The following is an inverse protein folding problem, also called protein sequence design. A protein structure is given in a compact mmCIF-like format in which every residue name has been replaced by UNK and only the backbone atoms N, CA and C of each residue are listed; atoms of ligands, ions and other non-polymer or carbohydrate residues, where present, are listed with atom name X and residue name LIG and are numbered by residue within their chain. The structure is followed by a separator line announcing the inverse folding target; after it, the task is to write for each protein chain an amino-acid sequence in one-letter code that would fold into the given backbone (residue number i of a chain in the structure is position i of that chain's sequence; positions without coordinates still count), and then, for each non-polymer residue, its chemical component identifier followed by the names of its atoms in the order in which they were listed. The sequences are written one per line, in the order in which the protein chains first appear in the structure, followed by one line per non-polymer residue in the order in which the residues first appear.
data_IF_424824795097
#
_entry.id   IF_424824795097
#
_cell.length_a   1.000
_cell.length_b   1.000
_cell.length_c   1.000
_cell.angle_alpha   90.00
_cell.angle_beta   90.00
_cell.angle_gamma   90.00
#
_symmetry.space_group_name_H-M   'P 1'
#
loop_
_entity.id
_entity.type
_entity.pdbx_description
1 polymer ?
#
# COMPACT_ATOMS: atom_id res chain seq x y z
N UNK A 1 -19.00 -1.41 22.61
CA UNK A 1 -18.59 -1.64 21.45
C UNK A 1 -17.40 -0.79 20.82
N UNK A 2 -17.27 0.42 21.44
CA UNK A 2 -15.99 1.41 20.83
C UNK A 2 -14.84 0.74 21.18
N UNK A 3 -14.48 0.16 22.43
CA UNK A 3 -13.05 -0.23 22.68
C UNK A 3 -13.06 -1.42 22.14
N UNK A 4 -13.93 -2.10 21.52
CA UNK A 4 -13.45 -3.62 21.29
C UNK A 4 -13.33 -3.56 19.50
N UNK A 5 -13.75 -2.58 18.58
CA UNK A 5 -13.88 -1.67 17.57
C UNK A 5 -12.23 -1.49 17.22
N UNK A 6 -11.42 -0.42 18.17
CA UNK A 6 -10.81 0.33 18.38
C UNK A 6 -9.55 -1.02 18.70
N UNK A 7 -9.55 -2.30 19.75
CA UNK A 7 -8.74 -3.27 19.46
C UNK A 7 -8.79 -3.95 18.16
N UNK A 8 -9.53 -3.91 18.07
CA UNK A 8 -9.84 -4.70 16.56
C UNK A 8 -8.52 -3.91 15.29
N UNK A 9 -9.25 -2.87 15.21
CA UNK A 9 -8.26 -1.55 14.11
C UNK A 9 -6.84 -1.50 14.56
N UNK A 10 -5.98 -2.07 15.89
CA UNK A 10 -4.79 -2.34 15.99
C UNK A 10 -4.30 -3.37 15.48
N UNK A 11 -4.72 -4.47 15.75
CA UNK A 11 -4.59 -5.68 15.33
C UNK A 11 -4.50 -5.77 14.13
N UNK A 12 -5.63 -5.39 13.64
CA UNK A 12 -5.53 -5.32 11.71
C UNK A 12 -4.07 -4.61 11.44
N UNK A 13 -3.97 -3.33 12.22
CA UNK A 13 -2.50 -2.21 11.54
C UNK A 13 -1.60 -3.36 11.99
N UNK A 14 -1.32 -4.16 12.83
CA UNK A 14 -0.09 -4.61 13.59
C UNK A 14 -0.19 -5.47 12.56
N UNK A 15 -0.72 -6.81 12.20
CA UNK A 15 -0.95 -7.84 11.25
C UNK A 15 -0.75 -7.07 9.76
N UNK A 16 -0.98 -5.84 9.67
CA UNK A 16 -0.24 -5.31 8.11
C UNK A 16 0.73 -5.12 7.94
N UNK A 17 1.37 -4.36 9.49
CA UNK A 17 2.81 -4.14 9.60
C UNK A 17 3.71 -5.97 9.35
N UNK A 18 3.44 -6.96 10.00
CA UNK A 18 4.04 -7.98 9.91
C UNK A 18 4.00 -8.39 8.42
N UNK A 19 3.04 -8.59 7.72
CA UNK A 19 2.58 -9.11 6.22
C UNK A 19 3.15 -8.07 5.45
N UNK A 20 4.02 -6.68 5.58
CA UNK A 20 4.65 -5.89 4.47
C UNK A 20 6.39 -5.91 5.18
N UNK A 21 6.34 -6.28 6.17
CA UNK A 21 7.61 -7.44 6.46
C UNK A 21 7.91 -8.74 6.24
N UNK A 22 7.52 -8.90 5.84
CA UNK A 22 7.11 -10.73 5.24
C UNK A 22 7.03 -10.59 3.77
N UNK A 23 6.78 -9.49 3.10
CA UNK A 23 6.40 -8.84 1.92
C UNK A 23 7.99 -8.81 1.18
N UNK A 24 8.71 -7.91 1.99
CA UNK A 24 10.24 -7.32 2.23
C UNK A 24 11.48 -8.15 2.26
N UNK A 25 10.87 -9.55 2.90
CA UNK A 25 11.72 -10.55 3.30
C UNK A 25 11.84 -11.52 2.08
N UNK A 26 10.31 -11.50 1.67
CA UNK A 26 10.74 -12.47 0.11
C UNK A 26 11.00 -11.55 -1.15
N UNK A 27 10.68 -10.72 -0.83
CA UNK A 27 11.18 -9.34 -1.98
C UNK A 27 12.84 -9.45 -2.42
N UNK A 28 13.07 -9.14 -0.95
CA UNK A 28 14.92 -9.10 -1.28
C UNK A 28 15.64 -10.25 -1.57
N UNK A 29 14.85 -11.45 -1.37
CA UNK A 29 15.77 -12.82 -2.13
C UNK A 29 16.04 -12.71 -3.46
N UNK A 30 15.47 -11.87 -4.14
CA UNK A 30 15.34 -11.92 -5.55
C UNK A 30 17.26 -11.41 -5.89
N UNK A 31 17.69 -10.86 -5.32
CA UNK A 31 19.05 -10.52 -6.10
C UNK A 31 20.23 -11.93 -5.37
N UNK A 32 19.91 -12.53 -4.64
CA UNK A 32 20.80 -13.43 -4.48
C UNK A 32 20.70 -14.92 -5.49
N UNK A 33 19.51 -14.92 -5.39
CA UNK A 33 18.86 -16.23 -6.71
C UNK A 33 18.92 -15.66 -7.88
N UNK A 34 19.25 -14.28 -8.32
CA UNK A 34 19.50 -13.90 -9.72
C UNK A 34 20.90 -14.24 -9.92
N UNK A 35 22.04 -14.50 -9.21
CA UNK A 35 23.46 -14.61 -8.99
C UNK A 35 24.03 -15.84 -9.71
N UNK A 36 22.45 -16.84 -9.31
CA UNK A 36 22.44 -18.40 -9.44
C UNK A 36 22.50 -18.66 -11.21
N UNK A 37 21.67 -17.75 -11.95
CA UNK A 37 21.24 -17.44 -13.05
C UNK A 37 22.27 -17.78 -14.35
N UNK A 38 22.50 -18.76 -15.16
CA UNK A 38 23.35 -18.59 -15.86
C UNK A 38 22.88 -17.55 -17.11
N UNK A 39 21.12 -17.24 -17.24
CA UNK A 39 21.30 -16.03 -18.06
C UNK A 39 21.53 -14.55 -16.99
N UNK A 40 21.76 -13.46 -18.18
CA UNK A 40 21.62 -12.62 -17.13
C UNK A 40 20.65 -11.72 -17.91
N UNK A 41 20.13 -12.18 -19.08
CA UNK A 41 19.05 -11.22 -19.90
C UNK A 41 17.77 -10.81 -19.48
N UNK A 42 17.83 -9.06 -18.98
CA UNK A 42 16.85 -8.43 -18.32
C UNK A 42 15.47 -9.05 -18.56
N UNK A 43 15.04 -8.57 -20.28
CA UNK A 43 13.80 -9.23 -21.08
C UNK A 43 13.21 -10.61 -20.74
N UNK A 44 14.90 -11.81 -20.95
CA UNK A 44 14.09 -13.52 -20.50
C UNK A 44 13.54 -13.41 -18.85
N UNK A 45 14.44 -12.58 -18.09
CA UNK A 45 14.07 -13.20 -16.59
C UNK A 45 12.86 -12.02 -16.05
N UNK A 46 12.59 -11.11 -16.62
CA UNK A 46 11.21 -10.36 -16.63
C UNK A 46 9.98 -11.26 -17.53
N UNK A 47 10.12 -11.82 -18.67
CA UNK A 47 9.24 -12.68 -19.00
C UNK A 47 9.12 -13.74 -17.87
N UNK A 48 9.74 -15.10 -18.04
CA UNK A 48 9.48 -15.96 -17.41
C UNK A 48 9.42 -15.87 -15.79
N UNK A 49 9.80 -14.93 -15.00
CA UNK A 49 9.45 -14.48 -13.55
C UNK A 49 7.98 -13.67 -13.56
N UNK A 50 7.53 -13.26 -14.36
CA UNK A 50 6.50 -12.43 -14.18
C UNK A 50 5.49 -13.69 -15.12
N UNK A 51 5.84 -14.13 -15.96
CA UNK A 51 4.49 -15.40 -16.47
C UNK A 51 4.63 -16.55 -15.17
N UNK A 52 5.48 -16.98 -14.60
CA UNK A 52 5.28 -17.72 -13.68
C UNK A 52 4.42 -16.97 -12.33
N UNK A 53 4.86 -15.80 -12.34
CA UNK A 53 3.98 -14.80 -10.74
C UNK A 53 2.45 -14.83 -11.73
N UNK A 54 2.02 -14.45 -13.01
CA UNK A 54 0.88 -14.22 -13.50
C UNK A 54 0.34 -16.17 -13.21
N UNK A 55 0.66 -17.29 -13.81
CA UNK A 55 0.11 -18.43 -13.27
C UNK A 55 0.08 -18.97 -12.38
N UNK A 56 0.72 -18.55 -11.19
CA UNK A 56 0.64 -18.91 -9.69
C UNK A 56 -0.36 -18.18 -9.01
N UNK A 57 -0.54 -16.43 -9.10
CA UNK A 57 -1.87 -15.84 -9.24
C UNK A 57 -3.07 -16.41 -9.57
N UNK A 58 -2.74 -16.77 -11.12
CA UNK A 58 -4.48 -17.39 -11.80
C UNK A 58 -4.84 -18.36 -11.12
N UNK A 59 -3.76 -19.31 -10.62
CA UNK A 59 -3.63 -20.77 -9.71
C UNK A 59 -4.28 -20.69 -8.67
N UNK A 60 -4.11 -19.49 -7.89
CA UNK A 60 -4.53 -19.43 -6.45
C UNK A 60 -6.09 -18.56 -6.59
N UNK A 61 -5.95 -17.40 -7.16
CA UNK A 61 -7.12 -16.76 -7.55
C UNK A 61 -8.56 -17.78 -7.96
N UNK A 62 -7.96 -18.40 -8.86
CA UNK A 62 -8.81 -19.19 -9.67
C UNK A 62 -9.58 -20.35 -8.65
N UNK A 63 -8.94 -21.29 -8.03
CA UNK A 63 -9.44 -22.02 -7.35
C UNK A 63 -9.92 -21.45 -6.00
N UNK A 64 -9.39 -20.33 -5.36
CA UNK A 64 -10.27 -19.14 -3.77
C UNK A 64 -11.30 -18.71 -4.62
N UNK A 65 -11.34 -18.24 -5.56
CA UNK A 65 -12.89 -17.22 -5.84
C UNK A 65 -13.51 -17.95 -7.33
N UNK A 66 -12.81 -19.21 -8.27
CA UNK A 66 -13.29 -19.53 -9.16
C UNK A 66 -13.34 -18.40 -10.62
N UNK A 67 -12.97 -19.01 -11.54
CA UNK A 67 -12.71 -18.77 -12.79
C UNK A 67 -13.60 -17.70 -13.03
N UNK A 68 -14.47 -17.90 -13.51
CA UNK A 68 -15.82 -16.93 -13.49
C UNK A 68 -15.65 -15.51 -13.00
N UNK A 69 -15.82 -15.48 -11.19
CA UNK A 69 -15.89 -14.10 -10.52
C UNK A 69 -14.67 -13.82 -10.97
N UNK A 70 -13.49 -14.26 -11.07
CA UNK A 70 -12.15 -13.92 -11.14
C UNK A 70 -11.92 -12.99 -12.65
N UNK A 71 -12.83 -13.35 -13.95
CA UNK A 71 -13.18 -13.12 -15.21
C UNK A 71 -13.58 -11.76 -15.17
N UNK A 72 -14.66 -11.60 -14.19
CA UNK A 72 -15.66 -10.40 -14.70
C UNK A 72 -14.80 -9.19 -13.60
N UNK A 73 -13.95 -9.70 -12.49
CA UNK A 73 -13.07 -8.93 -11.96
C UNK A 73 -12.12 -8.42 -12.45
N UNK A 74 -11.81 -8.92 -13.74
CA UNK A 74 -10.69 -8.36 -14.47
C UNK A 74 -10.89 -7.82 -15.30
N UNK A 75 -12.44 -7.52 -15.82
CA UNK A 75 -12.86 -6.72 -16.57
C UNK A 75 -13.48 -5.46 -16.34
N UNK A 76 -13.76 -5.42 -14.69
CA UNK A 76 -14.76 -4.64 -14.13
C UNK A 76 -14.49 -3.33 -13.64
N UNK A 77 -13.07 -2.78 -14.02
CA UNK A 77 -12.53 -1.57 -13.13
C UNK A 77 -11.06 -1.30 -13.48
N UNK A 78 -11.51 0.35 -13.85
CA UNK A 78 -10.53 1.46 -14.10
C UNK A 78 -9.47 1.24 -13.07
N UNK A 79 -9.54 1.14 -11.47
CA UNK A 79 -8.61 1.45 -10.67
C UNK A 79 -7.81 0.33 -10.61
N UNK A 80 -8.38 -1.06 -11.01
CA UNK A 80 -7.63 -2.55 -11.19
C UNK A 80 -6.52 -2.19 -11.96
N UNK A 81 -7.00 -2.07 -13.37
CA UNK A 81 -6.08 -1.79 -14.35
C UNK A 81 -4.93 -0.69 -14.05
N UNK A 82 -5.36 0.39 -12.98
CA UNK A 82 -4.26 1.28 -13.10
C UNK A 82 -3.36 0.77 -11.71
N UNK A 83 -3.59 0.00 -11.09
CA UNK A 83 -2.91 -0.59 -10.44
C UNK A 83 -1.96 -2.14 -10.92
N UNK A 84 -2.99 -2.33 -11.72
CA UNK A 84 -2.20 -3.56 -12.78
C UNK A 84 -0.93 -3.02 -13.84
N UNK A 85 -1.42 -1.91 -14.11
CA UNK A 85 0.24 -0.88 -14.33
C UNK A 85 1.03 -0.46 -14.07
N UNK A 86 0.79 -0.13 -12.72
CA UNK A 86 1.85 0.49 -11.62
C UNK A 86 2.72 -1.01 -11.20
N UNK A 87 2.06 -2.29 -11.23
CA UNK A 87 2.97 -3.33 -10.90
C UNK A 87 3.81 -3.58 -12.28
N UNK A 88 2.96 -3.53 -13.14
CA UNK A 88 3.92 -3.95 -14.38
C UNK A 88 4.96 -3.58 -14.73
N UNK A 89 5.04 -2.10 -14.67
CA UNK A 89 5.93 -0.98 -14.28
C UNK A 89 7.06 -1.18 -13.41
N UNK A 90 6.80 -1.62 -12.04
CA UNK A 90 7.66 -2.13 -10.85
C UNK A 90 8.39 -3.24 -11.26
N UNK A 91 7.55 -4.64 -11.85
CA UNK A 91 8.20 -5.44 -12.09
C UNK A 91 9.38 -5.82 -13.10
N UNK A 92 8.95 -4.81 -14.25
CA UNK A 92 9.80 -4.47 -15.28
C UNK A 92 10.57 -3.87 -15.31
N UNK A 93 10.14 -2.42 -14.62
CA UNK A 93 11.73 -1.40 -14.96
C UNK A 93 13.05 -1.80 -13.78
N UNK A 94 12.64 -2.42 -12.50
CA UNK A 94 13.59 -2.90 -11.55
C UNK A 94 14.22 -4.06 -12.41
N UNK A 95 13.88 -5.34 -13.00
CA UNK A 95 14.71 -6.05 -13.70
C UNK A 95 15.41 -5.63 -14.95
N UNK A 96 14.89 -4.62 -15.57
CA UNK A 96 15.52 -4.03 -16.39
C UNK A 96 16.72 -3.15 -16.07
N UNK A 97 16.52 -2.30 -15.43
CA UNK A 97 17.32 -1.22 -13.90
C UNK A 97 18.84 -2.28 -13.55
N UNK A 98 18.21 -3.74 -13.19
CA UNK A 98 19.28 -4.12 -12.48
C UNK A 98 20.14 -4.81 -13.70
N UNK A 99 20.14 -5.18 -14.94
CA UNK A 99 20.10 -5.26 -15.89
C UNK A 99 21.22 -4.54 -16.76
N UNK A 100 21.27 -3.10 -16.42
CA UNK A 100 21.60 -1.68 -17.06
C UNK A 100 22.92 -1.29 -16.18
N UNK A 101 22.35 -0.72 -14.62
CA UNK A 101 22.78 -0.29 -13.62
C UNK A 101 23.63 -1.95 -12.60
N UNK A 102 24.13 -1.24 -11.19
CA UNK A 102 24.39 -2.17 -10.21
C UNK A 102 22.87 -1.93 -9.10
N UNK A 103 22.98 -3.13 -8.61
CA UNK A 103 21.65 -3.33 -7.52
C UNK A 103 21.96 -2.45 -6.33
N UNK A 104 23.13 -1.75 -6.27
CA UNK A 104 22.98 -0.45 -5.39
C UNK A 104 22.42 0.26 -5.90
N UNK A 105 22.70 0.88 -6.92
CA UNK A 105 22.36 2.29 -7.70
C UNK A 105 20.67 2.34 -7.80
N UNK A 106 20.16 0.69 -8.23
CA UNK A 106 18.60 0.65 -8.35
C UNK A 106 17.95 0.39 -6.82
N UNK A 107 18.84 0.22 -6.14
CA UNK A 107 18.00 -0.06 -4.53
C UNK A 107 17.89 1.57 -3.94
N UNK A 108 19.39 2.11 -4.42
CA UNK A 108 18.94 3.84 -3.94
C UNK A 108 17.69 4.42 -4.56
N UNK A 109 18.14 4.77 -5.69
CA UNK A 109 16.93 5.15 -6.80
C UNK A 109 15.37 4.52 -6.00
N UNK A 110 15.20 3.21 -6.01
CA UNK A 110 14.00 3.11 -5.16
C UNK A 110 13.67 3.39 -3.89
N UNK A 111 14.88 3.81 -3.32
CA UNK A 111 14.68 4.44 -1.21
C UNK A 111 13.95 5.52 -1.66
N UNK A 112 13.68 6.34 -2.73
CA UNK A 112 13.01 7.48 -2.93
C UNK A 112 11.13 7.45 -2.93
N UNK A 113 10.73 6.17 -2.93
CA UNK A 113 9.65 5.33 -2.57
C UNK A 113 8.67 5.95 -1.52
N UNK A 114 9.27 6.28 0.06
CA UNK A 114 8.42 6.53 0.72
C UNK A 114 8.22 8.34 0.84
N UNK A 115 9.28 9.28 -0.35
CA UNK A 115 8.99 10.76 -0.49
C UNK A 115 7.84 10.57 -1.38
N UNK A 116 7.74 9.80 -2.91
CA UNK A 116 7.05 9.93 -3.44
C UNK A 116 5.68 9.20 -3.02
N UNK A 117 5.52 8.32 -2.26
CA UNK A 117 3.97 8.19 -1.60
C UNK A 117 3.75 9.26 -0.66
N UNK A 118 4.33 9.48 0.07
CA UNK A 118 3.83 10.65 1.14
C UNK A 118 3.24 12.12 0.24
N UNK A 119 4.23 12.08 -0.62
CA UNK A 119 3.98 13.66 -1.93
C UNK A 119 2.67 12.81 -2.20
N UNK A 120 2.44 11.49 -2.80
CA UNK A 120 0.94 11.28 -3.65
C UNK A 120 -0.11 11.51 -2.50
N UNK A 121 0.47 11.00 -1.83
CA UNK A 121 -0.48 10.02 -0.36
C UNK A 121 -1.43 11.75 -0.52
N UNK A 122 -0.72 12.74 0.06
CA UNK A 122 -1.32 14.36 0.38
C UNK A 122 -1.95 15.07 -0.31
N UNK A 123 -1.11 14.79 -2.20
CA UNK A 123 -1.94 15.50 -3.12
C UNK A 123 -3.22 14.48 -3.67
N UNK A 124 -3.55 13.44 -3.39
CA UNK A 124 -4.93 12.50 -4.11
C UNK A 124 -5.65 12.05 -3.01
N UNK A 125 -5.06 11.66 -1.51
CA UNK A 125 -5.73 11.26 -0.75
C UNK A 125 -6.05 12.17 0.39
N UNK A 126 -5.09 13.77 0.35
CA UNK A 126 -5.27 14.75 1.41
C UNK A 126 -4.91 14.45 2.64
N UNK A 127 -3.86 12.68 2.92
CA UNK A 127 -3.75 12.33 3.55
C UNK A 127 -2.23 13.59 4.20
N UNK A 128 -2.70 13.54 5.73
CA UNK A 128 -1.56 14.83 6.30
C UNK A 128 -0.50 13.40 7.14
N UNK A 129 0.76 13.65 6.36
CA UNK A 129 1.71 12.84 7.20
C UNK A 129 2.48 13.28 7.91
N UNK A 130 2.82 12.73 9.23
CA UNK A 130 2.79 13.04 10.37
C UNK A 130 4.60 13.40 10.45
N UNK A 131 5.05 14.48 11.63
CA UNK A 131 5.99 15.29 11.17
C UNK A 131 6.61 13.93 11.99
N UNK A 132 6.69 12.64 12.12
CA UNK A 132 7.49 11.71 12.68
C UNK A 132 7.86 10.97 11.41
N UNK A 133 7.09 10.85 10.26
CA UNK A 133 6.69 9.94 9.75
C UNK A 133 8.06 10.89 8.39
N UNK A 134 7.21 12.14 8.50
CA UNK A 134 9.05 13.13 7.51
C UNK A 134 10.16 12.66 8.30
N UNK A 135 10.68 12.77 9.33
CA UNK A 135 12.10 12.69 10.04
C UNK A 135 12.05 11.18 9.84
N UNK A 136 11.08 10.15 9.55
CA UNK A 136 12.20 8.78 9.61
C UNK A 136 11.96 8.77 7.97
N UNK A 137 11.36 9.24 7.00
CA UNK A 137 11.82 9.62 5.37
C UNK A 137 12.73 9.94 5.06
N UNK A 138 13.32 10.92 6.06
CA UNK A 138 14.59 12.14 5.77
C UNK A 138 15.57 11.20 6.37
N UNK A 139 15.21 10.40 7.49
CA UNK A 139 16.74 9.67 8.07
C UNK A 139 17.04 8.01 7.35
N UNK A 140 16.07 7.69 6.61
CA UNK A 140 15.68 6.37 6.00
C UNK A 140 16.48 6.84 4.60
N UNK A 141 16.50 7.36 3.90
CA UNK A 141 17.22 8.13 2.83
C UNK A 141 18.75 8.40 3.02
N UNK A 142 18.57 9.09 4.31
CA UNK A 142 20.23 9.92 4.58
C UNK A 142 20.85 8.20 5.06
N UNK A 143 20.62 7.12 5.33
CA UNK A 143 20.96 5.94 5.42
C UNK A 143 21.23 5.70 4.39
N UNK A 144 20.45 5.38 3.45
CA UNK A 144 20.50 4.73 2.51
C UNK A 144 21.49 5.33 1.09
N UNK A 145 21.81 6.69 1.09
CA UNK A 145 23.12 7.38 0.78
C UNK A 145 24.04 7.57 1.40
N UNK A 146 24.33 6.87 2.23
CA UNK A 146 25.63 6.74 2.84
C UNK A 146 26.18 5.41 2.61
N UNK A 147 25.08 4.22 2.96
CA UNK A 147 25.42 2.95 2.46
C UNK A 147 25.58 2.47 1.11
N UNK A 148 25.41 3.76 0.50
CA UNK A 148 25.63 3.43 -1.12
C UNK A 148 26.29 4.28 -1.59
N UNK A 149 26.61 5.35 -0.72
CA UNK A 149 27.70 6.28 -1.52
C UNK A 149 28.86 5.86 -2.07
N UNK A 150 29.48 5.30 -2.21
CA UNK A 150 31.09 4.65 -2.78
C UNK A 150 30.19 4.22 -4.64
N UNK A 151 28.76 4.14 -4.63
CA UNK A 151 28.57 2.93 -5.73
C UNK A 151 28.13 4.13 -6.57
N UNK A 152 27.39 5.53 -5.71
CA UNK A 152 27.00 6.40 -6.72
C UNK A 152 27.60 6.82 -7.20
N UNK A 153 29.35 7.07 -6.41
CA UNK A 153 30.44 8.07 -7.70
C UNK A 153 30.64 7.54 -8.89
N UNK A 154 30.74 5.64 -8.72
CA UNK A 154 30.79 5.16 -9.75
C UNK A 154 30.24 5.30 -10.95
N UNK A 155 28.93 5.92 -10.88
CA UNK A 155 27.99 5.62 -12.16
C UNK A 155 28.27 7.17 -13.23
N UNK A 156 28.81 6.31 -14.02
CA UNK A 156 29.60 6.49 -15.45
C UNK A 156 29.21 6.05 -16.61
N UNK A 157 28.66 6.75 -17.22
CA UNK A 157 28.21 6.10 -19.29
C UNK A 157 27.03 5.93 -19.19
N UNK A 158 26.66 6.40 -20.38
CA UNK A 158 24.93 6.48 -20.70
C UNK A 158 24.17 5.32 -20.73
N UNK A 159 24.86 4.12 -20.65
CA UNK A 159 23.92 2.71 -20.18
C UNK A 159 23.84 2.97 -18.76
N UNK A 160 24.51 3.10 -17.78
CA UNK A 160 23.91 3.27 -16.54
C UNK A 160 22.95 4.35 -16.13
N UNK A 161 23.17 5.76 -16.88
CA UNK A 161 22.33 6.90 -16.67
C UNK A 161 21.11 6.28 -16.91
N UNK A 162 20.81 5.96 -18.23
CA UNK A 162 19.22 5.03 -18.59
C UNK A 162 19.20 4.03 -17.23
N UNK A 163 19.87 3.07 -17.18
CA UNK A 163 19.83 2.45 -15.91
C UNK A 163 18.84 3.23 -14.69
N UNK A 164 19.67 3.57 -14.27
CA UNK A 164 19.22 4.77 -13.07
C UNK A 164 17.63 5.64 -13.33
N UNK A 165 17.96 6.16 -14.72
CA UNK A 165 16.63 6.73 -14.99
C UNK A 165 15.22 5.48 -15.05
N UNK A 166 15.53 4.62 -15.60
CA UNK A 166 14.83 3.39 -15.58
C UNK A 166 14.19 2.92 -14.03
N UNK A 167 15.06 2.70 -13.45
CA UNK A 167 15.37 2.88 -11.80
C UNK A 167 14.34 3.27 -11.23
N UNK A 168 14.17 4.79 -11.37
CA UNK A 168 13.46 5.77 -11.09
C UNK A 168 11.78 5.64 -10.96
N UNK A 169 11.61 4.99 -12.07
CA UNK A 169 9.80 4.55 -12.00
C UNK A 169 9.44 3.40 -11.35
N UNK A 170 10.08 2.71 -10.66
CA UNK A 170 10.19 2.02 -9.46
C UNK A 170 9.51 2.44 -8.50
N UNK A 171 10.28 3.32 -7.88
CA UNK A 171 9.60 4.19 -6.42
C UNK A 171 7.77 4.98 -6.84
N UNK A 172 7.88 5.30 -8.06
CA UNK A 172 7.28 6.30 -8.61
C UNK A 172 6.03 5.58 -8.62
N UNK A 173 6.41 4.27 -9.83
CA UNK A 173 4.98 3.37 -9.60
C UNK A 173 4.60 2.64 -8.38
N UNK A 174 5.63 2.43 -7.42
CA UNK A 174 5.00 2.05 -6.18
C UNK A 174 4.14 2.96 -5.17
N UNK A 175 4.76 4.14 -5.50
CA UNK A 175 3.80 5.06 -4.43
C UNK A 175 2.43 5.19 -5.11
N UNK A 176 2.46 5.51 -6.42
CA UNK A 176 1.10 6.03 -7.37
C UNK A 176 0.15 4.29 -7.02
N UNK A 177 1.05 3.25 -6.89
CA UNK A 177 0.33 2.13 -6.64
C UNK A 177 -0.28 1.94 -5.36
N UNK A 178 0.48 2.39 -4.04
CA UNK A 178 0.24 2.38 -2.62
C UNK A 178 -1.55 3.35 -2.60
N UNK A 179 -0.76 4.52 -2.77
CA UNK A 179 -2.01 5.39 -3.09
C UNK A 179 -3.43 4.87 -3.61
N UNK A 180 -3.22 4.13 -4.94
CA UNK A 180 -4.31 3.84 -5.56
C UNK A 180 -4.91 2.56 -4.56
N UNK A 181 -4.43 1.80 -3.95
CA UNK A 181 -4.78 1.09 -3.36
C UNK A 181 -5.83 0.97 -1.76
N UNK A 182 -4.93 1.99 -1.48
CA UNK A 182 -5.34 2.97 -0.24
C UNK A 182 -6.75 3.66 -0.82
N UNK A 183 -6.79 3.92 -1.87
CA UNK A 183 -7.91 5.02 -2.00
C UNK A 183 -9.37 4.45 -2.51
N UNK A 184 -8.85 3.14 -3.21
CA UNK A 184 -10.34 2.60 -3.45
C UNK A 184 -11.45 2.18 -2.08
N UNK A 185 -12.09 3.03 -2.46
CA UNK A 185 -13.59 3.61 -1.74
C UNK A 185 -14.77 2.84 -2.22
N UNK A 186 -14.43 2.30 -3.66
CA UNK A 186 -15.56 1.45 -4.50
C UNK A 186 -15.60 0.19 -4.08
N UNK A 187 -14.68 -0.70 -2.91
CA UNK A 187 -14.70 -1.70 -2.31
C UNK A 187 -14.63 -2.72 -3.31
N UNK A 188 -13.67 -2.46 -4.96
CA UNK A 188 -13.17 -3.08 -5.62
C UNK A 188 -12.55 -4.36 -4.97
N UNK A 189 -12.28 -5.35 -5.52
CA UNK A 189 -11.30 -6.34 -4.64
C UNK A 189 -9.80 -6.19 -5.91
N UNK A 190 -9.11 -5.59 -5.68
CA UNK A 190 -7.57 -5.18 -5.43
C UNK A 190 -6.52 -6.52 -5.66
N UNK A 191 -7.05 -7.49 -5.26
CA UNK A 191 -6.08 -9.06 -5.48
C UNK A 191 -5.61 -9.10 -6.48
N UNK A 192 -6.62 -9.30 -7.53
CA UNK A 192 -6.19 -9.10 -9.10
C UNK A 192 -5.11 -8.32 -9.79
N UNK A 193 -4.73 -7.33 -9.16
CA UNK A 193 -4.16 -6.27 -9.89
C UNK A 193 -2.68 -6.79 -9.81
N UNK A 194 -2.11 -7.49 -8.96
CA UNK A 194 -0.58 -8.16 -9.32
C UNK A 194 -0.40 -9.13 -10.33
N UNK A 195 -1.91 -10.46 -10.57
CA UNK A 195 -1.81 -10.78 -11.60
C UNK A 195 -1.97 -10.41 -12.58
N UNK A 196 -2.39 -8.98 -13.01
CA UNK A 196 -2.99 -8.45 -14.51
C UNK A 196 -1.31 -7.96 -14.89
N UNK A 197 -1.15 -6.88 -13.77
CA UNK A 197 0.46 -6.56 -13.37
C UNK A 197 1.74 -7.94 -14.21
N UNK A 198 1.94 -8.80 -13.64
CA UNK A 198 2.95 -10.08 -14.31
C UNK A 198 2.26 -10.23 -15.20
N UNK A 199 1.44 -10.69 -15.77
CA UNK A 199 0.85 -10.61 -17.41
C UNK A 199 1.11 -9.42 -18.29
N UNK A 200 0.80 -8.25 -18.16
CA UNK A 200 1.52 -7.01 -18.72
C UNK A 200 2.21 -6.71 -18.63
N UNK A 201 3.59 -7.19 -17.55
CA UNK A 201 5.21 -7.16 -17.42
C UNK A 201 5.46 -8.12 -18.31
N UNK A 202 5.14 -9.46 -18.61
CA UNK A 202 5.59 -10.63 -19.28
C UNK A 202 5.48 -10.43 -21.06
N UNK A 203 4.06 -9.48 -20.75
CA UNK A 203 3.40 -9.48 -22.68
C UNK A 203 4.20 -8.50 -23.09
N UNK A 204 4.65 -6.99 -22.15
CA UNK A 204 5.50 -6.06 -22.55
C UNK A 204 7.22 -6.28 -23.07
N UNK A 205 7.43 -7.36 -22.58
CA UNK A 205 8.91 -8.13 -22.80
C UNK A 205 8.76 -9.01 -24.23
N UNK A 206 7.43 -9.57 -24.28
CA UNK A 206 8.11 -10.80 -25.12
C UNK A 206 7.81 -10.46 -26.67
N UNK A 207 7.88 -9.15 -27.41
CA UNK A 207 7.66 -8.87 -28.63
C UNK A 207 9.13 -8.59 -28.51
N UNK A 208 10.37 -7.59 -27.62
CA UNK A 208 11.37 -7.55 -27.87
C UNK A 208 12.43 -8.62 -27.50
N UNK A 209 12.10 -9.09 -26.79
CA UNK A 209 12.86 -10.54 -26.70
C UNK A 209 13.29 -11.26 -27.82
N UNK A 210 14.54 -11.43 -28.29
CA UNK A 210 15.22 -12.25 -29.52
C UNK A 210 15.07 -13.45 -29.38
N UNK A 211 15.07 -14.59 -27.74
CA UNK A 211 15.37 -15.52 -27.69
C UNK A 211 14.48 -15.83 -26.46
N UNK A 212 13.63 -16.70 -26.10
CA UNK A 212 13.12 -17.32 -24.73
C UNK A 212 13.72 -18.61 -24.45
N UNK A 213 14.88 -19.13 -24.73
CA UNK A 213 15.33 -20.33 -24.69
C UNK A 213 15.81 -19.98 -23.13
N UNK A 214 15.95 -20.80 -21.71
CA UNK A 214 16.56 -20.84 -20.87
C UNK A 214 16.88 -22.15 -20.29
N UNK A 215 17.64 -22.85 -19.99
CA UNK A 215 17.90 -24.08 -19.16
C UNK A 215 17.15 -24.49 -18.02
N UNK A 216 16.66 -25.82 -17.88
CA UNK A 216 16.14 -26.31 -16.74
C UNK A 216 16.42 -25.71 -15.45
N UNK A 217 17.55 -25.04 -15.49
CA UNK A 217 17.92 -24.35 -13.85
C UNK A 217 17.51 -23.44 -13.87
N UNK A 218 17.53 -22.44 -14.61
CA UNK A 218 17.40 -21.23 -14.77
C UNK A 218 15.44 -21.17 -14.92
N UNK A 219 15.18 -22.39 -15.40
CA UNK A 219 13.94 -22.35 -15.45
C UNK A 219 12.75 -22.51 -14.28
N UNK A 220 13.95 -23.22 -13.64
CA UNK A 220 13.51 -23.58 -12.18
C UNK A 220 13.34 -22.44 -11.24
N UNK A 221 14.48 -21.53 -11.19
CA UNK A 221 15.21 -20.47 -10.23
C UNK A 221 13.90 -19.89 -10.75
N UNK A 222 13.66 -19.30 -11.65
CA UNK A 222 12.55 -18.27 -12.00
C UNK A 222 11.15 -18.50 -12.22
N UNK A 223 10.67 -19.72 -11.56
CA UNK A 223 9.83 -20.23 -11.60
C UNK A 223 9.62 -19.81 -9.93
N UNK A 224 10.44 -20.30 -9.18
CA UNK A 224 10.72 -20.05 -7.81
C UNK A 224 10.34 -18.28 -7.42
N UNK A 225 10.94 -17.64 -8.22
CA UNK A 225 10.97 -16.30 -8.29
C UNK A 225 9.50 -16.05 -8.92
N UNK A 226 8.57 -16.14 -9.44
CA UNK A 226 7.58 -15.57 -10.11
C UNK A 226 6.62 -16.03 -8.97
N UNK A 227 6.85 -17.46 -7.99
CA UNK A 227 5.80 -17.92 -7.53
C UNK A 227 5.89 -17.58 -5.98
N UNK A 228 6.77 -17.45 -5.75
CA UNK A 228 7.34 -17.48 -3.69
C UNK A 228 7.88 -15.93 -3.66
N UNK A 229 8.35 -15.37 -4.64
CA UNK A 229 9.08 -13.91 -4.43
C UNK A 229 7.99 -12.85 -5.04
N UNK A 230 7.31 -12.75 -5.98
CA UNK A 230 6.62 -12.33 -6.60
C UNK A 230 4.63 -12.36 -6.40
N UNK A 231 4.56 -13.63 -5.99
CA UNK A 231 3.10 -13.91 -6.21
C UNK A 231 2.51 -13.55 -4.96
N UNK A 232 3.37 -14.50 -4.02
CA UNK A 232 2.80 -14.23 -2.54
C UNK A 232 2.49 -13.51 -2.07
N UNK A 233 4.08 -12.79 -2.15
CA UNK A 233 4.39 -11.16 -1.72
C UNK A 233 3.29 -10.20 -2.34
N UNK A 234 2.97 -10.25 -3.49
CA UNK A 234 2.22 -9.20 -4.20
C UNK A 234 0.66 -9.30 -3.59
N UNK A 235 0.41 -10.34 -3.03
CA UNK A 235 -0.83 -10.54 -2.40
C UNK A 235 -1.51 -9.85 -1.47
N UNK A 236 -0.35 -10.48 -0.15
CA UNK A 236 0.01 -9.75 1.33
C UNK A 236 0.17 -8.01 0.83
N UNK A 237 0.79 -7.55 0.00
CA UNK A 237 1.18 -6.31 -0.06
C UNK A 237 -0.14 -5.50 -0.42
N UNK A 238 -0.81 -5.83 -1.27
CA UNK A 238 -2.17 -5.53 -1.95
C UNK A 238 -2.91 -5.73 -0.89
N UNK A 239 -3.33 -6.49 0.31
CA UNK A 239 -3.97 -6.74 1.47
C UNK A 239 -3.26 -5.32 2.58
N UNK A 240 -2.25 -5.39 2.82
CA UNK A 240 -1.67 -4.67 3.56
C UNK A 240 -1.74 -3.29 3.01
N UNK A 241 -1.76 -2.61 1.92
CA UNK A 241 -1.87 -1.44 1.36
C UNK A 241 -3.56 -0.72 1.39
N UNK A 242 -3.98 -1.51 1.64
CA UNK A 242 -5.66 -0.73 1.94
C UNK A 242 -5.58 -0.75 3.56
N UNK A 243 -5.04 -1.06 4.35
CA UNK A 243 -5.04 -1.14 6.20
C UNK A 243 -3.59 0.23 6.16
N UNK A 244 -2.42 0.31 6.10
CA UNK A 244 -1.32 1.35 6.26
C UNK A 244 -1.74 2.13 5.05
N UNK A 245 -1.03 3.29 6.04
CA UNK A 245 -1.11 5.02 4.79
C UNK A 245 0.39 4.38 3.43
N UNK A 246 -0.10 5.13 2.24
CA UNK A 246 0.89 5.03 1.59
C UNK A 246 2.61 5.22 1.83
N UNK A 247 2.75 6.31 2.51
CA UNK A 247 4.15 6.35 3.10
C UNK A 247 4.57 5.52 4.10
N UNK A 248 4.20 4.76 4.71
CA UNK A 248 4.23 3.71 5.60
C UNK A 248 4.68 2.79 4.75
N UNK A 249 3.43 2.35 4.03
CA UNK A 249 3.92 1.16 3.21
C UNK A 249 5.25 1.28 2.83
N UNK A 250 5.97 2.42 1.79
CA UNK A 250 7.13 2.67 1.42
C UNK A 250 8.31 2.16 2.01
N UNK A 251 7.84 3.19 3.34
CA UNK A 251 9.04 2.71 4.64
C UNK A 251 9.42 1.46 4.82
N UNK A 252 8.02 0.72 4.93
CA UNK A 252 8.21 -1.03 5.47
C UNK A 252 9.09 -1.36 4.56
N UNK A 253 9.03 -0.89 2.96
CA UNK A 253 9.68 -1.29 1.91
C UNK A 253 11.01 -1.19 1.75
N UNK A 254 11.74 -0.12 2.38
CA UNK A 254 12.79 -0.23 2.69
C UNK A 254 13.68 -1.50 3.16
N UNK A 255 12.99 -2.16 4.13
CA UNK A 255 13.04 -3.54 4.64
C UNK A 255 14.05 -4.30 3.66
N UNK A 256 13.64 -4.28 2.39
CA UNK A 256 13.95 -5.27 1.34
C UNK A 256 15.67 -5.43 0.99
N UNK A 257 16.10 -3.42 1.23
CA UNK A 257 17.20 -3.75 1.13
C UNK A 257 18.42 -3.95 2.55
N UNK A 258 17.76 -3.50 3.40
CA UNK A 258 18.48 -4.44 4.80
C UNK A 258 18.83 -6.46 4.31
N UNK A 259 17.22 -6.65 4.17
CA UNK A 259 16.98 -8.54 4.00
C UNK A 259 18.24 -8.57 3.10
N UNK A 260 18.00 -7.89 2.26
CA UNK A 260 18.81 -8.30 0.61
C UNK A 260 20.49 -8.18 0.49
N UNK A 261 20.58 -6.96 1.45
CA UNK A 261 21.94 -7.09 2.34
C UNK A 261 22.28 -8.39 2.98
N UNK A 262 21.51 -8.25 3.89
CA UNK A 262 21.92 -9.86 4.94
C UNK A 262 21.96 -11.24 4.00
N UNK A 263 21.22 -11.16 3.33
CA UNK A 263 21.19 -12.56 1.95
C UNK A 263 22.21 -12.36 1.09
N UNK A 264 22.97 -11.61 0.40
CA UNK A 264 24.16 -11.49 0.08
C UNK A 264 25.09 -11.91 0.93
N UNK A 265 25.37 -11.37 2.11
CA UNK A 265 26.47 -11.86 3.01
C UNK A 265 26.55 -13.39 3.53
N UNK A 266 25.14 -13.89 3.86
CA UNK A 266 25.20 -14.92 4.19
C UNK A 266 25.01 -15.94 3.07
N UNK A 267 24.60 -15.93 1.78
CA UNK A 267 24.32 -16.42 0.63
C UNK A 267 25.65 -16.74 -0.31
N UNK A 268 26.05 -15.38 -0.83
CA UNK A 268 26.97 -15.13 -1.31
C UNK A 268 28.62 -15.04 -0.66
N UNK A 269 28.62 -15.29 0.52
CA UNK A 269 29.61 -14.87 1.00
C UNK A 269 29.92 -12.99 1.05
N UNK A 270 29.27 -12.21 1.04
CA UNK A 270 29.96 -10.76 0.26
C UNK A 270 29.72 -10.31 1.76
N UNK A 271 31.20 -9.87 2.69
CA UNK A 271 30.92 -9.42 3.54
C UNK A 271 30.68 -7.84 3.65
N UNK A 272 29.29 -7.39 4.05
CA UNK A 272 29.33 -6.12 4.21
C UNK A 272 30.03 -5.15 4.80
N UNK A 273 30.31 -3.90 3.84
CA UNK A 273 30.89 -2.86 4.40
C UNK A 273 30.45 -2.21 5.41
N UNK A 274 31.41 -1.78 6.05
CA UNK A 274 31.07 -0.75 7.58
C UNK A 274 29.99 0.35 7.20
N UNK A 275 30.16 0.88 6.37
CA UNK A 275 29.38 2.15 5.60
C UNK A 275 27.74 1.19 5.41
N UNK A 276 27.42 -0.24 4.76
CA UNK A 276 26.27 -0.52 4.57
C UNK A 276 25.95 -1.17 6.15
N UNK A 277 26.70 -1.30 7.00
CA UNK A 277 26.33 -1.67 8.04
C UNK A 277 25.68 -0.52 9.38
N UNK A 278 26.49 0.38 9.16
CA UNK A 278 25.78 1.70 9.89
C UNK A 278 24.74 2.15 9.07
N UNK A 279 24.12 2.55 7.74
CA UNK A 279 23.35 2.92 6.73
C UNK A 279 22.22 1.92 7.15
N UNK A 280 22.51 0.15 7.38
CA UNK A 280 21.52 -0.47 7.40
C UNK A 280 20.70 -0.28 8.95
N UNK A 281 21.44 -0.37 9.92
CA UNK A 281 20.94 0.10 11.32
C UNK A 281 20.37 1.85 11.23
N UNK A 282 20.97 2.49 10.59
CA UNK A 282 19.84 4.17 10.93
C UNK A 282 18.29 3.61 9.66
N UNK A 283 18.48 2.88 8.99
CA UNK A 283 17.42 2.33 8.49
C UNK A 283 16.09 1.72 9.38
N UNK A 284 17.00 0.46 9.75
CA UNK A 284 15.94 -0.29 10.86
C UNK A 284 15.60 0.67 12.14
N UNK A 285 16.29 2.02 12.99
CA UNK A 285 16.03 2.60 13.38
C UNK A 285 15.04 3.57 13.37
N UNK A 286 14.96 4.04 11.88
CA UNK A 286 14.02 4.87 11.07
C UNK A 286 12.84 4.50 11.43
N UNK A 287 13.12 3.08 11.07
CA UNK A 287 11.73 2.52 10.57
C UNK A 287 10.73 1.87 12.02
N UNK A 288 11.81 1.20 13.04
CA UNK A 288 11.23 1.16 14.22
C UNK A 288 10.54 2.23 15.27
N UNK A 289 11.53 3.53 14.99
CA UNK A 289 10.96 5.05 15.65
C UNK A 289 9.61 5.11 15.53
N UNK A 290 9.47 5.24 13.62
CA UNK A 290 8.19 5.66 13.30
C UNK A 290 7.11 4.90 13.28
N UNK A 291 7.41 3.89 13.36
CA UNK A 291 6.53 2.81 13.91
C UNK A 291 5.77 2.83 15.45
N UNK A 292 7.13 2.85 16.53
CA UNK A 292 6.99 2.73 17.86
C UNK A 292 5.70 4.12 18.62
N UNK A 293 6.38 5.15 17.90
CA UNK A 293 5.82 7.26 18.18
C UNK A 293 4.29 6.45 17.64
N UNK A 294 4.04 5.70 16.37
CA UNK A 294 2.91 5.49 15.67
C UNK A 294 1.58 5.17 16.80
N UNK A 295 2.17 3.78 17.17
CA UNK A 295 1.14 3.39 18.14
C UNK A 295 1.35 4.29 19.72
N UNK A 296 2.17 4.31 19.97
CA UNK A 296 1.52 5.69 21.23
C UNK A 296 0.84 6.61 21.15
N UNK A 297 0.72 7.32 19.85
CA UNK A 297 -0.50 8.09 19.09
C UNK A 297 -2.06 8.11 19.14
N UNK A 298 -1.78 6.67 19.18
CA UNK A 298 -3.06 6.07 19.28
C UNK A 298 -3.27 5.36 20.39
N UNK A 299 -2.75 5.20 21.49
CA UNK A 299 -2.90 4.78 22.52
C UNK A 299 -2.95 5.51 23.60
N UNK A 300 -2.67 7.08 23.42
CA UNK A 300 -2.84 8.18 23.94
C UNK A 300 -4.46 8.78 23.57
N UNK A 301 -4.52 9.03 22.09
CA UNK A 301 -5.85 9.56 21.90
C UNK A 301 -7.06 8.61 22.31
N UNK A 302 -7.07 7.15 22.69
CA UNK A 302 -7.85 6.29 23.09
C UNK A 302 -8.33 6.41 24.89
N UNK A 303 -6.71 7.23 25.42
CA UNK A 303 -6.96 7.56 27.08
C UNK A 303 -7.61 9.02 27.35
N UNK A 304 -7.17 9.64 26.02
CA UNK A 304 -7.71 11.08 26.30
C UNK A 304 -9.45 10.70 26.20
N UNK A 305 -10.55 9.72 25.16
CA UNK A 305 -11.74 9.55 25.15
C UNK A 305 -12.18 8.91 26.30
N UNK A 306 -11.32 8.29 26.81
CA UNK A 306 -12.11 7.88 27.88
C UNK A 306 -11.84 8.55 29.48
N UNK A 307 -11.21 9.22 29.16
CA UNK A 307 -11.59 10.66 30.21
C UNK A 307 -12.39 11.30 29.62
N UNK A 308 -13.34 11.11 29.71
CA UNK A 308 -14.88 12.39 29.67
C UNK A 308 -14.49 13.57 29.59
N UNK A 309 -15.34 14.62 29.46
CA UNK A 309 -15.17 15.86 29.64
C UNK A 309 -15.19 16.07 30.85
N UNK A 310 -14.34 16.41 31.99
CA UNK A 310 -14.27 17.16 33.48
C UNK A 310 -15.12 17.91 33.44
N UNK A 311 -16.76 17.42 33.88
CA UNK A 311 -17.91 18.88 34.24
C UNK A 311 -17.13 20.03 34.81
N UNK A 312 -16.48 20.89 34.42
CA UNK A 312 -16.34 22.28 35.29
C UNK A 312 -17.93 22.22 36.33
N UNK A 313 -17.70 21.66 37.40
CA UNK A 313 -18.49 22.42 38.16
C UNK A 313 -18.50 23.91 38.81
N UNK A 314 -19.20 24.45 37.26
CA UNK A 314 -19.59 25.98 38.07
C UNK A 314 -20.31 25.69 39.50
N UNK A 315 -19.40 26.47 40.27
CA UNK A 315 -20.14 26.34 41.73
C UNK A 315 -20.06 28.31 41.45
N UNK A 316 -21.73 27.80 41.58
CA UNK A 316 -22.57 29.18 41.60
C UNK A 316 -23.11 28.90 42.77
N UNK A 317 -22.67 29.94 44.01
CA UNK A 317 -23.18 29.84 45.29
C UNK A 317 -23.63 31.72 45.11
N UNK A 318 -24.52 32.20 46.19
CA UNK A 318 -25.28 32.94 46.46
C UNK A 318 -26.35 33.59 45.07
N UNK A 319 -27.31 33.31 45.64
CA UNK A 319 -28.89 34.22 45.76
C UNK A 319 -28.89 34.73 47.08
N UNK A 320 -29.10 35.64 47.21
CA UNK A 320 -30.65 36.26 48.53
C UNK A 320 -31.91 36.34 47.77
N UNK A 321 -33.03 35.71 48.40
CA UNK A 321 -34.34 35.88 48.74
C UNK A 321 -34.45 37.31 48.79
N UNK A 322 -35.53 37.73 48.06
CA UNK A 322 -36.80 38.75 48.27
C UNK A 322 -38.29 38.40 47.66
N UNK A 323 -39.07 38.37 48.39
CA UNK A 323 -40.37 39.19 48.04
C UNK A 323 -41.21 38.81 47.00
N UNK A 324 -42.44 38.19 47.55
CA UNK A 324 -44.00 38.05 46.51
C UNK A 324 -44.12 39.54 47.39
N UNK A 325 -44.94 40.35 46.24
CA UNK A 325 -46.90 39.83 46.45
C UNK A 325 -47.72 39.94 45.25
N UNK A 326 -48.25 39.19 45.15
CA UNK A 326 -49.84 38.87 44.73
C UNK A 326 -50.38 40.45 43.92
N UNK A 327 -51.31 40.15 42.82
CA UNK A 327 -52.72 40.42 42.81
C UNK A 327 -53.31 39.79 41.61
N UNK A 328 -54.38 39.30 41.20
CA UNK A 328 -55.48 39.52 40.74
C UNK A 328 -55.61 39.80 39.21
N UNK A 329 -56.81 39.23 38.55
CA UNK A 329 -57.85 39.50 37.83
C UNK A 329 -57.76 39.26 36.79
N UNK A 330 -58.76 38.17 36.52
CA UNK A 330 -60.15 37.86 35.68
C UNK A 330 -60.46 37.73 34.62
N UNK A 331 -61.11 37.17 34.20
CA UNK A 331 -62.17 37.21 32.57
C UNK A 331 -61.68 36.13 31.52
N UNK A 332 -61.96 35.55 31.17
CA UNK A 332 -63.36 34.88 30.62
C UNK A 332 -63.61 35.71 29.26
N UNK A 333 -63.78 34.33 28.24
CA UNK A 333 -65.25 34.28 27.36
C UNK A 333 -64.82 33.54 25.73
N UNK A 334 -65.10 32.83 25.22
CA UNK A 334 -65.82 32.00 24.25
C UNK A 334 -64.89 32.53 22.85
N UNK A 335 -65.27 31.05 21.82
CA UNK A 335 -66.34 30.33 21.83
C UNK A 335 -65.86 29.91 20.30
N UNK A 336 -66.70 28.85 20.19
CA UNK A 336 -67.18 28.71 18.77
C UNK A 336 -66.06 27.54 17.86
N UNK A 337 -66.14 26.22 17.96
CA UNK A 337 -67.29 25.94 16.85
C UNK A 337 -67.19 25.33 15.52
N UNK A 338 -66.43 24.60 14.87
CA UNK A 338 -67.13 23.98 13.07
C UNK A 338 -66.25 23.51 12.95
N UNK A 339 -66.04 21.66 12.94
CA UNK A 339 -66.82 21.20 12.21
C UNK A 339 -66.60 21.23 10.56
N UNK A 340 -66.21 20.37 9.55
CA UNK A 340 -66.74 19.57 8.87
C UNK A 340 -66.08 18.36 7.95
N UNK A 341 -65.70 17.76 7.55
CA UNK A 341 -66.31 16.56 6.82
C UNK A 341 -64.80 16.32 5.29
N UNK A 342 -64.47 15.66 5.30
CA UNK A 342 -65.02 14.60 4.44
C UNK A 342 -64.28 14.15 2.48
N UNK A 343 -64.21 12.94 2.64
CA UNK A 343 -64.72 12.37 1.42
C UNK A 343 -63.30 12.35 0.35
N UNK A 344 -62.90 11.21 0.59
CA UNK A 344 -63.30 10.20 -0.26
C UNK A 344 -62.64 10.11 -2.08
N UNK A 345 -61.46 9.27 -2.39
CA UNK A 345 -61.95 8.54 -3.43
C UNK A 345 -60.65 8.30 -4.63
N UNK A 346 -60.63 7.17 -4.58
CA UNK A 346 -60.34 6.07 -5.88
C UNK A 346 -59.07 5.66 -6.79
N UNK A 347 -58.48 5.36 -6.60
CA UNK A 347 -58.08 4.11 -7.40
C UNK A 347 -58.35 4.81 -8.69
N UNK A 348 -56.59 3.83 -9.68
CA UNK A 348 -57.20 2.84 -10.45
C UNK A 348 -55.52 2.33 -10.31
N UNK A 349 -55.53 1.25 -11.26
CA UNK A 349 -54.86 0.27 -11.80
C UNK A 349 -54.28 1.07 -13.08
N UNK A 350 -53.11 0.18 -13.58
CA UNK A 350 -53.03 -0.67 -14.50
C UNK A 350 -50.96 -0.66 -15.07
N UNK A 351 -50.61 -1.55 -14.98
CA UNK A 351 -49.89 -2.55 -15.87
C UNK A 351 -50.81 -2.50 -17.26
N UNK A 352 -49.71 -3.06 -18.00
CA UNK A 352 -48.43 -3.81 -18.56
C UNK A 352 -48.14 -3.67 -19.76
N UNK A 353 -46.56 -4.40 -19.59
CA UNK A 353 -46.31 -4.64 -20.87
C UNK A 353 -45.41 -4.67 -22.45
N UNK A 354 -44.26 -5.02 -22.13
CA UNK A 354 -43.75 -6.17 -22.92
C UNK A 354 -43.38 -5.12 -24.61
N UNK A 355 -42.41 -5.94 -24.70
CA UNK A 355 -41.69 -5.93 -26.51
C UNK A 355 -40.31 -5.32 -26.70
N UNK A 356 -38.98 -5.63 -26.69
CA UNK A 356 -38.48 -6.23 -27.68
C UNK A 356 -37.88 -5.61 -28.90
N UNK A 357 -36.61 -5.00 -29.13
CA UNK A 357 -35.93 -5.60 -29.92
C UNK A 357 -34.33 -5.64 -28.99
#
# INVERSE_FOLDING_TARGET
MAACAQAQAVRQHRLAVLAMVACTLLWSVAGVVTRHLHRQDGMVLVFWRSGFAALSLLLVLGARQGVRPLGRQLLGSRVLWGSAACWSVMYTAFMIALSLTSVAQTLVAASLAPLFAALLGLLFLRLAVPPRTWLAIVVAMLGMAWMFWHNLQAASGTRQVAGLLIALLVPVAAAANWVLLRGNRAGVSMQAAPLLGALMSALLVAGPVGSLRVDGHDLLWLALLGAAQLALPGAFAVWAAQRLAPAEMALLGLLETVFGTLWAWLGASEVPSGSTLIGGVVILVALVGNEWLGQGGLRSASSAHLRGPKKRARISSSLPESSEPQTEGLASVDGGSGDDESKDDESNDQEPAARAR
#
